data_IF_906168846478
#
_entry.id   IF_906168846478
#
_cell.length_a   1.000
_cell.length_b   1.000
_cell.length_c   1.000
_cell.angle_alpha   90.00
_cell.angle_beta   90.00
_cell.angle_gamma   90.00
#
_symmetry.space_group_name_H-M   'P 1'
#
loop_
_entity.id
_entity.type
_entity.pdbx_description
1 polymer ?
#
# COMPACT_ATOMS: atom_id res chain seq x y z
N UNK A 1 -10.10 -14.39 -22.04
CA UNK A 1 -9.13 -13.81 -21.33
C UNK A 1 -8.52 -14.12 -19.91
N UNK A 2 -9.77 -14.97 -18.88
CA UNK A 2 -8.98 -15.13 -17.70
C UNK A 2 -8.15 -16.52 -17.60
N UNK A 3 -7.71 -16.94 -18.52
CA UNK A 3 -6.89 -18.19 -18.67
C UNK A 3 -5.50 -17.60 -18.90
N UNK A 4 -5.30 -16.66 -20.13
CA UNK A 4 -3.85 -15.57 -20.93
C UNK A 4 -3.60 -15.26 -19.53
N UNK A 5 -3.79 -14.34 -18.68
CA UNK A 5 -3.33 -13.57 -17.22
C UNK A 5 -2.82 -14.67 -16.14
N UNK A 6 -3.84 -15.95 -16.02
CA UNK A 6 -3.29 -16.88 -14.95
C UNK A 6 -2.29 -17.81 -15.57
N UNK A 7 -1.89 -17.43 -16.82
CA UNK A 7 -0.47 -18.15 -17.36
C UNK A 7 0.64 -16.97 -17.38
N UNK A 8 0.82 -15.70 -17.79
CA UNK A 8 1.32 -14.55 -17.91
C UNK A 8 1.31 -13.50 -16.58
N UNK A 9 1.47 -14.29 -15.28
CA UNK A 9 1.48 -13.05 -14.01
C UNK A 9 2.52 -11.98 -14.14
N UNK A 10 3.72 -12.15 -14.60
CA UNK A 10 4.46 -10.93 -14.94
C UNK A 10 3.85 -9.62 -15.60
N UNK A 11 3.22 -10.58 -17.00
CA UNK A 11 2.98 -9.09 -17.92
C UNK A 11 1.47 -8.25 -17.10
N UNK A 12 0.59 -9.47 -16.20
CA UNK A 12 -0.65 -8.41 -15.84
C UNK A 12 -0.57 -7.67 -14.72
N UNK A 13 0.67 -7.90 -14.18
CA UNK A 13 1.49 -6.97 -12.99
C UNK A 13 2.09 -6.17 -13.69
N UNK A 14 2.62 -6.44 -14.78
CA UNK A 14 3.72 -4.74 -15.80
C UNK A 14 2.69 -3.98 -16.34
N UNK A 15 1.59 -4.79 -16.89
CA UNK A 15 0.20 -3.68 -17.60
C UNK A 15 0.10 -2.98 -16.58
N UNK A 16 -0.91 -3.67 -14.96
CA UNK A 16 -1.65 -3.20 -14.24
C UNK A 16 -0.48 -1.60 -13.63
N UNK A 17 0.89 -2.11 -13.60
CA UNK A 17 1.87 -0.89 -13.25
C UNK A 17 1.73 0.14 -13.99
N UNK A 18 1.46 -0.11 -15.00
CA UNK A 18 1.61 1.08 -16.56
C UNK A 18 0.49 1.39 -16.49
N UNK A 19 -0.68 0.72 -15.77
CA UNK A 19 -2.11 1.17 -16.08
C UNK A 19 -1.61 2.80 -14.38
N UNK A 20 -1.37 2.05 -13.50
CA UNK A 20 -1.66 2.55 -12.25
C UNK A 20 -0.51 3.79 -11.97
N UNK A 21 0.26 3.73 -12.86
CA UNK A 21 1.47 5.06 -13.32
C UNK A 21 1.13 6.07 -13.66
N UNK A 22 0.07 5.53 -14.95
CA UNK A 22 0.10 6.55 -15.64
C UNK A 22 -1.56 7.07 -15.10
N UNK A 23 -2.09 6.67 -14.49
CA UNK A 23 -3.61 7.17 -13.92
C UNK A 23 -3.74 7.73 -12.86
N UNK A 24 -2.64 7.34 -11.69
CA UNK A 24 -1.93 8.36 -10.48
C UNK A 24 -0.73 9.59 -11.25
N UNK A 25 -0.26 9.66 -11.75
CA UNK A 25 0.24 10.38 -12.61
C UNK A 25 -0.36 11.66 -13.32
N UNK A 26 -1.74 11.15 -13.86
CA UNK A 26 -2.81 11.98 -14.28
C UNK A 26 -3.51 12.79 -13.57
N UNK A 27 -3.76 12.01 -12.37
CA UNK A 27 -4.53 12.39 -10.69
C UNK A 27 -3.61 14.17 -10.36
N UNK A 28 -1.74 13.46 -10.42
CA UNK A 28 -1.03 14.63 -9.99
C UNK A 28 -1.15 16.14 -10.86
N UNK A 29 -0.74 16.09 -12.23
CA UNK A 29 -1.23 16.61 -13.02
C UNK A 29 -2.33 17.47 -13.22
N UNK A 30 -3.83 16.94 -13.15
CA UNK A 30 -4.70 17.48 -12.79
C UNK A 30 -5.27 17.98 -11.55
N UNK A 31 -5.10 17.40 -10.71
CA UNK A 31 -5.95 17.74 -9.43
C UNK A 31 -4.93 18.69 -8.90
N UNK A 32 -5.10 19.94 -8.55
CA UNK A 32 -4.64 21.37 -8.39
C UNK A 32 -4.91 21.55 -6.73
N UNK A 33 -5.99 21.62 -6.80
CA UNK A 33 -7.04 21.67 -5.90
C UNK A 33 -7.52 20.87 -5.19
N UNK A 34 -7.53 20.41 -3.63
CA UNK A 34 -8.22 19.50 -2.98
C UNK A 34 -9.98 20.06 -2.41
N UNK A 35 -11.04 19.21 -2.86
CA UNK A 35 -12.34 18.95 -2.28
C UNK A 35 -11.90 19.46 -0.43
N UNK A 36 -11.17 18.40 0.24
CA UNK A 36 -11.23 18.42 1.25
C UNK A 36 -9.74 18.33 2.01
N UNK A 37 -9.35 18.96 2.71
CA UNK A 37 -8.49 18.76 3.58
C UNK A 37 -8.56 17.64 4.74
N UNK A 38 -7.39 16.80 4.82
CA UNK A 38 -7.66 15.88 5.68
C UNK A 38 -6.83 16.13 7.00
N UNK A 39 -7.76 16.19 8.30
CA UNK A 39 -6.89 16.22 9.37
C UNK A 39 -7.73 15.70 10.48
N UNK A 40 -6.88 15.16 11.42
CA UNK A 40 -7.14 14.84 12.82
C UNK A 40 -6.23 15.36 13.53
N UNK A 41 -6.86 15.99 14.76
CA UNK A 41 -6.22 16.42 16.37
C UNK A 41 -5.11 15.35 16.76
N UNK A 42 -4.77 14.07 16.16
CA UNK A 42 -3.71 13.30 16.94
C UNK A 42 -2.60 13.81 15.59
N UNK A 43 -2.69 14.08 14.44
CA UNK A 43 -2.00 15.00 13.75
C UNK A 43 -0.76 15.96 14.04
N UNK A 44 -1.22 16.85 14.92
CA UNK A 44 -0.62 17.93 15.73
C UNK A 44 0.07 17.39 16.91
N UNK A 45 -0.10 16.14 17.50
CA UNK A 45 0.82 15.52 18.65
C UNK A 45 1.98 14.85 18.12
N UNK A 46 1.47 14.10 16.71
CA UNK A 46 2.85 13.69 16.02
C UNK A 46 3.83 14.60 15.76
N UNK A 47 5.38 14.57 16.00
CA UNK A 47 6.34 15.17 15.53
C UNK A 47 6.66 14.84 14.09
N UNK A 48 7.23 15.14 13.34
CA UNK A 48 8.18 15.74 11.98
C UNK A 48 9.22 14.89 12.17
N UNK A 49 9.34 13.88 12.10
CA UNK A 49 11.28 13.08 11.98
C UNK A 49 11.30 12.38 10.58
N UNK A 50 12.46 13.27 10.24
CA UNK A 50 13.20 12.72 8.23
C UNK A 50 13.89 11.50 8.58
N UNK A 51 14.73 10.84 9.44
CA UNK A 51 14.55 9.48 9.51
C UNK A 51 13.56 8.27 9.43
N UNK A 52 12.48 9.19 9.67
CA UNK A 52 11.18 8.22 8.85
C UNK A 52 10.98 7.67 7.22
N UNK A 53 12.47 8.47 6.82
CA UNK A 53 12.09 8.02 5.08
C UNK A 53 12.68 7.15 4.75
N UNK A 54 13.42 6.07 5.57
CA UNK A 54 13.96 4.90 5.36
C UNK A 54 13.27 3.37 4.83
N UNK A 55 11.75 3.47 6.01
CA UNK A 55 11.02 2.60 6.11
C UNK A 55 10.11 3.51 5.18
N UNK A 56 9.93 4.26 5.26
CA UNK A 56 9.15 5.39 3.81
C UNK A 56 9.46 4.71 2.33
N UNK A 57 11.05 4.37 2.21
CA UNK A 57 11.47 3.76 1.35
C UNK A 57 11.60 2.93 0.98
N UNK A 58 11.58 2.00 1.81
CA UNK A 58 11.27 0.53 1.69
C UNK A 58 9.80 -0.04 1.43
N UNK A 59 9.35 0.28 1.07
CA UNK A 59 7.59 0.20 1.08
C UNK A 59 7.72 0.09 -0.75
N UNK A 60 8.38 0.87 -1.22
CA UNK A 60 8.66 0.49 -2.90
C UNK A 60 9.83 -0.60 -2.89
N UNK A 61 10.58 -1.28 -2.65
CA UNK A 61 11.10 -2.40 -2.80
C UNK A 61 10.29 -3.60 -1.72
N UNK A 62 9.66 -3.33 -0.71
CA UNK A 62 8.85 -4.53 -0.45
C UNK A 62 8.02 -4.81 -1.13
N UNK A 63 6.76 -3.93 -1.92
CA UNK A 63 6.02 -4.20 -2.84
C UNK A 63 6.08 -5.89 -3.77
N UNK A 64 7.49 -5.45 -4.81
CA UNK A 64 7.60 -5.99 -5.92
C UNK A 64 8.57 -7.32 -5.35
N UNK A 65 9.12 -6.63 -4.16
CA UNK A 65 10.11 -8.58 -3.21
C UNK A 65 8.89 -9.22 -3.18
N UNK A 66 7.85 -9.17 -2.56
CA UNK A 66 6.63 -9.88 -2.23
C UNK A 66 5.97 -10.59 -2.99
N UNK A 67 5.85 -9.93 -3.93
CA UNK A 67 4.99 -10.01 -5.18
C UNK A 67 5.86 -11.27 -6.22
N UNK A 68 7.09 -10.67 -6.30
CA UNK A 68 8.02 -11.90 -7.12
C UNK A 68 8.30 -12.93 -5.84
N UNK A 69 8.47 -12.87 -4.87
CA UNK A 69 8.95 -14.15 -3.87
C UNK A 69 7.94 -15.29 -3.55
N UNK A 70 6.35 -14.79 -3.59
CA UNK A 70 5.18 -15.49 -4.01
C UNK A 70 5.15 -15.97 -4.98
N UNK A 71 5.40 -15.37 -6.14
CA UNK A 71 5.26 -16.07 -7.57
C UNK A 71 6.00 -17.08 -8.03
N UNK A 72 7.84 -17.45 -7.07
CA UNK A 72 8.12 -18.22 -7.47
C UNK A 72 8.40 -19.05 -6.57
N UNK A 73 7.89 -18.73 -4.98
CA UNK A 73 8.29 -19.62 -4.16
C UNK A 73 7.24 -20.31 -3.20
N UNK A 74 6.05 -19.63 -3.37
CA UNK A 74 4.85 -19.99 -3.13
C UNK A 74 3.94 -20.74 -4.42
N UNK A 75 2.87 -21.60 -3.90
CA UNK A 75 1.56 -21.93 -4.97
C UNK A 75 1.01 -20.67 -5.17
N UNK A 76 0.31 -20.90 -6.59
CA UNK A 76 -0.32 -19.69 -7.23
C UNK A 76 -0.88 -19.55 -6.71
N UNK A 77 -1.76 -19.96 -5.65
CA UNK A 77 -2.96 -19.17 -5.42
C UNK A 77 -2.56 -17.88 -4.18
N UNK A 78 -1.67 -18.31 -3.42
CA UNK A 78 -1.13 -17.59 -2.72
C UNK A 78 -0.71 -16.29 -3.73
N UNK A 79 0.09 -16.29 -4.12
CA UNK A 79 0.32 -14.91 -5.17
C UNK A 79 -0.84 -14.34 -5.79
N UNK A 80 -1.73 -15.17 -6.48
CA UNK A 80 -3.32 -14.51 -6.75
C UNK A 80 -3.71 -14.32 -5.85
N UNK A 81 -3.83 -14.91 -4.38
CA UNK A 81 -4.53 -14.42 -3.08
C UNK A 81 -3.87 -12.67 -2.23
N UNK A 82 -2.65 -12.74 -2.81
CA UNK A 82 -2.18 -11.32 -3.09
C UNK A 82 -2.90 -10.07 -3.70
N UNK A 83 -2.01 -10.72 -5.32
CA UNK A 83 -2.04 -9.94 -5.91
C UNK A 83 -3.89 -9.10 -6.54
N UNK A 84 -4.21 -9.68 -6.56
CA UNK A 84 -5.78 -9.94 -6.99
C UNK A 84 -6.41 -8.48 -6.03
N UNK A 85 -6.59 -8.51 -4.38
CA UNK A 85 -6.82 -7.92 -3.71
C UNK A 85 -5.87 -6.64 -3.37
N UNK A 86 -5.37 -6.57 -3.76
CA UNK A 86 -3.32 -5.11 -3.34
C UNK A 86 -3.65 -4.75 -4.93
N UNK A 87 -3.92 -5.28 -6.34
CA UNK A 87 -3.94 -4.38 -7.07
C UNK A 87 -5.96 -3.87 -7.27
N UNK A 88 -6.74 -4.55 -6.66
CA UNK A 88 -8.18 -3.59 -6.33
C UNK A 88 -8.21 -2.66 -5.13
N UNK A 89 -8.11 -2.57 -4.30
CA UNK A 89 -7.22 -1.80 -3.66
C UNK A 89 -6.87 -0.62 -4.06
N UNK A 90 -5.40 -0.46 -5.09
CA UNK A 90 -4.83 0.49 -5.17
C UNK A 90 -5.85 1.16 -6.35
N UNK A 91 -6.64 0.29 -7.05
CA UNK A 91 -7.81 0.93 -8.13
C UNK A 91 -8.77 1.50 -7.56
N UNK A 92 -9.61 1.14 -6.08
CA UNK A 92 -10.22 1.82 -5.59
C UNK A 92 -9.72 3.05 -4.87
N UNK A 93 -8.47 3.08 -4.45
CA UNK A 93 -7.81 4.40 -3.76
C UNK A 93 -8.03 5.53 -5.07
N UNK A 94 -7.37 4.93 -5.73
CA UNK A 94 -7.77 6.19 -7.52
C UNK A 94 -8.82 6.18 -7.87
N UNK A 95 -9.90 5.49 -7.76
CA UNK A 95 -10.95 5.69 -7.57
C UNK A 95 -11.72 6.84 -6.80
N UNK A 96 -11.51 6.90 -5.26
CA UNK A 96 -11.51 7.87 -4.14
C UNK A 96 -11.04 9.06 -4.29
N UNK A 97 -10.31 9.29 -4.91
CA UNK A 97 -8.94 10.43 -5.10
C UNK A 97 -9.73 11.36 -6.08
N UNK A 98 -10.75 10.47 -7.42
CA UNK A 98 -10.91 11.31 -8.53
C UNK A 98 -12.33 11.68 -8.26
N UNK A 99 -13.57 10.91 -6.95
CA UNK A 99 -14.39 11.19 -6.83
C UNK A 99 -14.49 12.15 -5.98
N UNK A 100 -13.56 12.14 -4.78
CA UNK A 100 -13.65 13.52 -3.76
C UNK A 100 -12.02 13.41 -3.49
N UNK A 101 -11.41 14.70 -4.22
CA UNK A 101 -9.74 15.07 -4.05
C UNK A 101 -9.62 15.64 -2.84
N UNK A 102 -8.44 15.16 -2.08
CA UNK A 102 -8.25 14.65 -0.68
C UNK A 102 -6.80 15.81 -0.74
N UNK A 103 -6.44 16.26 0.13
CA UNK A 103 -5.57 16.87 0.50
C UNK A 103 -5.05 16.97 1.92
N UNK A 104 -3.45 17.56 1.95
CA UNK A 104 -2.74 17.80 3.58
C UNK A 104 -2.29 19.18 3.84
N UNK A 105 -2.61 20.05 4.77
CA UNK A 105 -1.94 20.79 5.44
C UNK A 105 -0.62 20.67 6.65
N UNK A 106 -0.05 19.30 6.53
CA UNK A 106 0.47 18.82 7.80
C UNK A 106 2.03 19.39 7.46
N UNK A 107 2.34 19.41 6.32
CA UNK A 107 4.00 19.34 5.81
C UNK A 107 4.56 20.56 6.45
N UNK A 108 5.88 20.37 6.97
CA UNK A 108 6.71 21.17 7.73
C UNK A 108 6.77 22.67 6.15
N UNK A 109 6.67 23.71 6.66
CA UNK A 109 7.08 25.07 5.86
C UNK A 109 8.51 24.63 5.40
N UNK A 110 9.38 24.41 6.08
CA UNK A 110 11.26 24.13 5.64
C UNK A 110 11.40 22.46 6.45
N UNK A 111 12.20 21.62 6.16
CA UNK A 111 12.79 20.71 6.06
C UNK A 111 14.59 21.25 6.69
N UNK A 112 14.85 21.03 7.88
CA UNK A 112 16.31 21.73 8.08
C UNK A 112 16.92 20.23 7.98
N UNK A 113 18.49 20.51 7.62
CA UNK A 113 19.98 19.78 7.70
C UNK A 113 19.87 19.26 6.28
N UNK A 114 21.37 19.69 6.33
CA UNK A 114 22.10 18.72 4.85
C UNK A 114 22.65 17.43 4.43
N UNK A 115 22.31 16.71 5.74
CA UNK A 115 22.22 15.24 5.70
C UNK A 115 21.79 14.82 4.39
N UNK A 116 21.65 13.79 4.08
CA UNK A 116 21.20 12.85 3.27
C UNK A 116 19.75 12.46 3.51
N UNK A 117 19.04 12.02 4.89
CA UNK A 117 17.98 12.21 5.14
C UNK A 117 16.76 13.80 4.59
N UNK A 118 17.46 14.37 4.88
CA UNK A 118 16.83 15.61 5.19
C UNK A 118 16.74 15.98 3.38
N UNK A 119 18.01 15.75 2.45
CA UNK A 119 17.81 15.81 1.15
C UNK A 119 16.59 14.61 0.59
N UNK A 120 16.97 13.63 0.84
CA UNK A 120 15.38 12.93 0.44
C UNK A 120 14.41 12.86 1.15
N UNK A 121 13.82 13.98 1.70
CA UNK A 121 12.74 14.39 2.40
C UNK A 121 12.39 15.71 1.39
N UNK A 122 13.64 16.42 0.83
CA UNK A 122 12.92 17.52 0.61
C UNK A 122 12.71 17.13 -1.32
N UNK A 123 13.51 16.39 -1.82
CA UNK A 123 13.09 15.49 -2.72
C UNK A 123 11.55 14.44 -3.06
N UNK A 124 11.17 14.26 -2.15
CA UNK A 124 10.03 13.05 -1.94
C UNK A 124 9.05 14.59 -1.71
N UNK A 125 9.06 15.63 -0.90
CA UNK A 125 8.01 16.65 -0.91
C UNK A 125 7.88 17.21 -2.64
N UNK A 126 9.24 17.43 -3.09
CA UNK A 126 9.39 18.00 -4.65
C UNK A 126 8.52 17.37 -5.40
N UNK A 127 8.62 16.06 -5.77
CA UNK A 127 7.89 15.48 -6.61
C UNK A 127 6.40 14.57 -6.40
N UNK A 128 6.01 14.72 -5.10
CA UNK A 128 4.74 14.20 -4.77
C UNK A 128 4.05 15.84 -4.34
N UNK A 129 2.98 16.03 -4.93
CA UNK A 129 1.99 17.00 -3.97
C UNK A 129 1.54 16.31 -3.14
N UNK A 130 1.01 17.49 -1.82
CA UNK A 130 -0.15 16.64 -0.95
C UNK A 130 -1.18 16.92 -1.33
N UNK A 131 -1.85 15.90 -1.94
CA UNK A 131 -2.95 15.73 -2.48
C UNK A 131 -2.71 14.39 -3.35
N UNK A 132 -4.41 13.97 -3.00
CA UNK A 132 -4.89 12.24 -3.37
C UNK A 132 -4.19 11.38 -2.38
N UNK A 133 -4.91 11.84 -0.87
CA UNK A 133 -3.87 11.27 0.17
C UNK A 133 -5.16 10.06 0.83
N UNK A 134 -6.36 10.22 0.78
CA UNK A 134 -7.53 9.53 1.49
C UNK A 134 -7.91 8.39 0.48
N UNK A 135 -7.75 7.39 0.59
CA UNK A 135 -7.40 6.61 1.76
C UNK A 135 -5.97 5.81 1.29
N UNK A 136 -5.00 6.05 2.74
CA UNK A 136 -3.48 5.74 2.25
C UNK A 136 -3.59 4.44 1.48
N UNK A 137 -2.82 4.25 0.06
CA UNK A 137 -2.17 3.60 -0.66
C UNK A 137 -0.76 2.25 0.25
N UNK A 138 -0.14 3.46 1.43
CA UNK A 138 1.29 3.06 1.65
C UNK A 138 0.42 1.79 2.63
N UNK A 139 -0.66 2.79 3.64
CA UNK A 139 -1.20 1.93 4.62
C UNK A 139 -1.38 0.30 3.85
N UNK A 140 -2.93 0.62 2.88
CA UNK A 140 -3.33 -0.42 2.12
C UNK A 140 -2.54 -1.87 1.80
N UNK A 141 -1.53 -1.01 0.79
CA UNK A 141 -0.74 -2.01 0.66
C UNK A 141 0.11 -2.87 2.02
N UNK A 142 0.73 -1.96 2.84
CA UNK A 142 1.81 -2.57 3.85
C UNK A 142 0.53 -3.39 4.43
N UNK A 143 -0.26 -3.35 5.17
CA UNK A 143 -1.12 -4.56 5.98
C UNK A 143 -1.59 -5.51 4.69
N UNK A 144 -2.15 -5.51 3.65
CA UNK A 144 -2.56 -6.25 2.53
C UNK A 144 -1.07 -7.30 2.29
N UNK A 145 0.01 -6.60 2.25
CA UNK A 145 1.32 -7.51 2.14
C UNK A 145 1.75 -7.94 3.79
N UNK A 146 1.43 -7.42 4.54
CA UNK A 146 1.69 -8.49 5.87
C UNK A 146 0.82 -9.68 5.68
N UNK A 147 -0.88 -9.16 6.12
CA UNK A 147 -1.41 -9.93 6.10
C UNK A 147 -1.05 -11.72 5.17
N UNK A 148 -0.37 -11.21 3.93
CA UNK A 148 -0.25 -12.57 2.83
C UNK A 148 1.20 -13.21 3.67
N UNK A 149 1.58 -12.30 3.92
CA UNK A 149 2.98 -13.28 4.65
C UNK A 149 2.18 -14.02 6.19
N UNK A 150 1.51 -13.95 7.01
CA UNK A 150 0.91 -14.60 7.73
C UNK A 150 -0.18 -15.98 7.07
N UNK A 151 -0.91 -15.63 6.28
CA UNK A 151 -1.44 -16.64 5.27
C UNK A 151 -1.01 -17.54 4.71
N UNK A 152 -0.04 -17.12 4.05
CA UNK A 152 1.05 -18.16 3.35
C UNK A 152 1.71 -18.96 4.07
N UNK A 153 1.74 -20.53 4.12
CA UNK A 153 2.47 -21.82 4.86
C UNK A 153 3.80 -21.81 4.55
N UNK A 154 3.93 -21.32 3.53
CA UNK A 154 5.52 -21.35 3.02
C UNK A 154 6.08 -20.55 3.93
N UNK A 155 5.56 -19.58 5.02
CA UNK A 155 6.19 -19.11 5.82
C UNK A 155 6.34 -19.30 7.36
N UNK A 156 5.59 -20.78 7.44
CA UNK A 156 5.64 -21.76 8.82
C UNK A 156 6.70 -22.32 8.56
N UNK A 157 7.62 -22.55 7.74
CA UNK A 157 8.44 -23.40 7.51
C UNK A 157 9.73 -23.18 8.43
N UNK A 158 10.65 -23.82 9.03
CA UNK A 158 11.68 -23.10 10.24
C UNK A 158 12.35 -22.03 9.52
N UNK A 159 13.14 -22.07 8.14
CA UNK A 159 13.53 -21.45 7.54
C UNK A 159 13.42 -19.96 6.96
N UNK A 160 12.01 -19.39 6.91
CA UNK A 160 11.07 -18.71 6.51
C UNK A 160 10.09 -18.12 8.01
N UNK A 161 9.67 -19.08 8.79
CA UNK A 161 9.34 -17.89 9.66
C UNK A 161 9.29 -16.53 10.25
N UNK A 162 10.69 -16.48 10.24
CA UNK A 162 10.47 -14.86 10.72
C UNK A 162 10.44 -14.09 9.78
N UNK A 163 10.37 -14.30 8.61
CA UNK A 163 9.21 -13.08 7.32
C UNK A 163 8.54 -12.68 8.40
N UNK A 164 7.63 -13.40 9.12
CA UNK A 164 6.02 -13.27 9.54
C UNK A 164 6.24 -12.18 10.61
N UNK A 165 7.13 -12.00 12.01
CA UNK A 165 7.35 -10.92 12.32
C UNK A 165 7.98 -9.47 11.87
N UNK A 166 8.68 -10.15 10.99
CA UNK A 166 9.91 -9.43 10.01
C UNK A 166 8.90 -8.31 9.36
N UNK A 167 8.16 -9.15 8.82
CA UNK A 167 6.89 -8.37 7.60
C UNK A 167 5.91 -6.99 8.51
N UNK A 168 5.33 -7.55 9.71
CA UNK A 168 4.80 -6.95 10.88
C UNK A 168 5.50 -5.92 11.07
N UNK A 169 6.66 -6.31 12.09
CA UNK A 169 7.58 -4.79 12.48
C UNK A 169 7.81 -3.85 11.10
N UNK A 170 7.87 -4.56 9.53
CA UNK A 170 7.97 -3.54 8.56
C UNK A 170 6.88 -2.91 8.36
N UNK A 171 5.54 -3.39 8.33
CA UNK A 171 4.23 -2.91 8.67
C UNK A 171 4.14 -1.38 9.07
N UNK A 172 4.52 -1.67 10.29
CA UNK A 172 3.88 -0.88 11.39
C UNK A 172 4.97 -0.14 10.91
N UNK A 173 6.36 0.03 11.03
CA UNK A 173 7.32 1.18 10.63
C UNK A 173 7.24 1.78 9.31
N UNK A 174 6.31 1.41 8.08
CA UNK A 174 6.16 1.99 6.74
C UNK A 174 4.61 2.97 7.48
N UNK A 175 3.52 2.44 8.05
CA UNK A 175 2.60 2.81 8.84
C UNK A 175 3.42 4.62 9.85
N UNK A 176 4.07 4.23 10.56
CA UNK A 176 4.12 5.32 11.28
C UNK A 176 5.03 6.03 10.57
N UNK A 177 5.78 5.40 9.51
CA UNK A 177 6.67 6.34 8.59
C UNK A 177 5.71 7.62 8.03
N UNK A 178 4.44 7.10 7.59
CA UNK A 178 3.86 8.37 6.75
C UNK A 178 3.16 9.12 7.59
N UNK A 179 3.10 8.99 8.67
CA UNK A 179 2.64 10.30 9.66
C UNK A 179 3.82 11.06 10.21
N UNK A 180 4.91 10.31 10.42
CA UNK A 180 6.10 11.24 10.80
C UNK A 180 6.97 12.18 9.57
N UNK A 181 6.20 11.66 8.59
CA UNK A 181 6.52 12.40 7.25
C UNK A 181 5.54 13.52 6.90
N UNK A 182 4.69 13.48 7.73
CA UNK A 182 3.44 14.15 7.11
C UNK A 182 3.55 14.18 6.16
N UNK A 183 3.13 12.88 5.32
CA UNK A 183 2.28 12.80 4.33
C UNK A 183 1.36 12.00 3.93
N UNK A 184 0.56 11.28 5.29
CA UNK A 184 -0.55 11.31 5.77
C UNK A 184 -1.39 11.83 6.99
N UNK A 185 -2.58 11.70 7.00
CA UNK A 185 -3.24 11.85 8.33
C UNK A 185 -3.45 10.59 8.68
N UNK A 186 -3.38 10.47 10.25
CA UNK A 186 -4.22 9.16 10.98
C UNK A 186 -5.32 9.17 10.85
N UNK A 187 -6.28 9.69 10.00
CA UNK A 187 -7.55 9.31 9.32
C UNK A 187 -7.42 8.51 7.80
N UNK A 188 -6.54 9.06 7.06
CA UNK A 188 -5.65 8.15 5.89
C UNK A 188 -5.88 6.75 6.15
N UNK A 189 -4.99 7.12 7.26
CA UNK A 189 -3.96 4.92 7.90
C UNK A 189 -5.37 4.57 8.45
N UNK A 190 -6.61 5.55 8.89
CA UNK A 190 -7.73 4.46 9.32
C UNK A 190 -7.73 3.76 8.15
N UNK A 191 -8.30 4.32 7.12
CA UNK A 191 -8.97 4.34 6.50
C UNK A 191 -8.39 3.23 4.93
N UNK A 192 -7.13 3.18 5.06
CA UNK A 192 -6.07 2.51 4.53
C UNK A 192 -6.43 1.21 5.25
N UNK A 193 -5.84 1.09 6.25
CA UNK A 193 -6.42 -0.28 7.12
C UNK A 193 -7.30 -0.79 6.86
N UNK A 194 -8.59 -0.01 7.08
CA UNK A 194 -9.94 -0.57 6.45
C UNK A 194 -10.28 -1.23 5.35
N UNK A 195 -9.86 -0.54 4.32
CA UNK A 195 -10.06 -0.94 3.11
C UNK A 195 -9.12 -2.39 3.20
N UNK A 196 -8.10 -2.29 3.58
CA UNK A 196 -7.12 -3.64 3.86
C UNK A 196 -8.25 -5.14 4.03
N UNK A 197 -8.75 -4.81 5.29
CA UNK A 197 -9.41 -6.01 5.96
C UNK A 197 -11.17 -6.00 5.42
N UNK A 198 -11.42 -5.00 4.71
CA UNK A 198 -12.72 -4.92 3.58
C UNK A 198 -12.45 -6.33 2.50
N UNK A 199 -11.36 -5.87 1.82
CA UNK A 199 -11.11 -6.56 0.83
C UNK A 199 -10.67 -8.08 1.40
N UNK A 200 -9.74 -8.01 1.84
CA UNK A 200 -9.09 -9.38 2.57
C UNK A 200 -10.27 -10.18 3.00
N UNK A 201 -11.53 -9.65 3.88
CA UNK A 201 -12.45 -10.49 3.95
C UNK A 201 -13.52 -10.90 3.37
N UNK A 202 -13.35 -9.86 2.34
CA UNK A 202 -14.21 -10.24 0.86
C UNK A 202 -13.97 -11.67 0.13
N UNK A 203 -12.06 -11.65 0.01
CA UNK A 203 -11.97 -12.13 -0.65
C UNK A 203 -11.80 -14.01 -0.14
N UNK A 204 -11.78 -13.99 1.50
CA UNK A 204 -11.79 -15.10 2.41
C UNK A 204 -13.46 -15.73 1.93
N UNK A 205 -14.44 -14.99 2.14
CA UNK A 205 -15.60 -15.38 2.28
C UNK A 205 -16.06 -15.53 0.37
N UNK A 206 -15.28 -14.82 -0.43
CA UNK A 206 -15.04 -15.86 -2.02
C UNK A 206 -14.57 -17.30 -1.74
N UNK A 207 -13.15 -17.73 -1.23
CA UNK A 207 -12.89 -18.56 -1.07
C UNK A 207 -13.67 -20.16 -0.69
N UNK A 208 -14.64 -19.51 0.76
CA UNK A 208 -15.55 -20.13 1.54
C UNK A 208 -16.84 -20.23 0.49
N UNK A 209 -17.06 -19.62 -0.69
CA UNK A 209 -18.42 -19.90 -0.59
C UNK A 209 -18.06 -21.08 -2.31
N UNK A 210 -16.66 -20.92 -3.35
CA UNK A 210 -16.38 -21.80 -3.69
C UNK A 210 -15.87 -22.78 -3.38
N UNK A 211 -15.69 -23.02 -2.39
CA UNK A 211 -15.25 -24.88 -1.88
C UNK A 211 -16.48 -25.48 -1.21
N UNK A 212 -17.50 -24.43 -0.76
CA UNK A 212 -19.28 -24.91 -0.89
C UNK A 212 -19.75 -25.53 -1.78
N UNK A 213 -19.35 -24.85 -2.93
CA UNK A 213 -20.07 -25.03 -4.38
C UNK A 213 -19.11 -25.97 -5.05
N UNK A 214 -18.10 -26.46 -4.97
CA UNK A 214 -17.56 -27.86 -5.10
C UNK A 214 -18.10 -28.72 -4.14
N UNK A 215 -18.40 -28.74 -3.39
CA UNK A 215 -18.99 -29.98 -1.96
C UNK A 215 -20.24 -30.60 -2.08
N UNK A 216 -20.85 -29.63 -3.13
CA UNK A 216 -22.29 -30.03 -3.76
C UNK A 216 -22.59 -30.61 -4.64
N UNK A 217 -21.39 -31.05 -5.47
CA UNK A 217 -21.22 -31.49 -7.14
C UNK A 217 -20.70 -32.71 -6.66
#
# INVERSE_FOLDING_TARGET
MRNWFSRHPVSFMAFYLLFYLSAFHWLEVHIAVPDVLVHCHLDDLIPFCKYAIVPYFAWFVWIPFTLFYLLWKAPRADFWRLCLPLFAGMTIALACYVILPTGLDLRPYRVYGSDIFAQAVRMLYATHTPLNVCPSIHVFNSVTLMMAYYRSRIFETPGRRWMRPASAVLCVSIIASTVLLKQHSCFDVLLGILLAMVLDTGMTALEHSDARALQRL
#
